data_IF_867736807856
#
_entry.id   IF_867736807856
#
_cell.length_a   1.000
_cell.length_b   1.000
_cell.length_c   1.000
_cell.angle_alpha   90.00
_cell.angle_beta   90.00
_cell.angle_gamma   90.00
#
_symmetry.space_group_name_H-M   'P 1'
#
loop_
_entity.id
_entity.type
_entity.pdbx_description
1 polymer ?
#
# COMPACT_ATOMS: atom_id res chain seq x y z
N UNK A 1 8.22 -16.35 -8.64
CA UNK A 1 6.62 -15.74 -8.91
C UNK A 1 6.61 -14.32 -9.56
N UNK A 2 5.08 -14.10 -9.99
CA UNK A 2 4.59 -12.78 -10.87
C UNK A 2 3.92 -11.78 -9.42
N UNK A 3 5.01 -10.47 -9.44
CA UNK A 3 4.49 -9.54 -9.21
C UNK A 3 3.97 -8.45 -9.83
N UNK A 4 2.70 -7.64 -10.06
CA UNK A 4 2.62 -6.62 -10.63
C UNK A 4 2.42 -5.48 -9.96
N UNK A 5 3.01 -4.79 -10.25
CA UNK A 5 3.55 -2.95 -9.37
C UNK A 5 2.14 -2.48 -10.55
N UNK A 6 1.66 -1.35 -8.90
CA UNK A 6 0.94 -0.62 -9.62
C UNK A 6 1.51 0.67 -9.25
N UNK A 7 1.70 1.54 -10.08
CA UNK A 7 2.57 2.78 -9.86
C UNK A 7 1.71 4.07 -10.45
N UNK A 8 1.27 5.00 -9.18
CA UNK A 8 0.40 6.06 -9.81
C UNK A 8 0.77 7.33 -10.33
N UNK A 9 2.39 7.48 -9.83
CA UNK A 9 3.06 8.39 -10.37
C UNK A 9 4.50 8.24 -10.95
N UNK A 10 5.29 9.03 -12.00
CA UNK A 10 6.56 8.75 -12.24
C UNK A 10 7.62 8.19 -11.13
N UNK A 11 7.50 9.92 -9.65
CA UNK A 11 8.41 9.92 -8.77
C UNK A 11 8.20 8.80 -7.83
N UNK A 12 7.11 8.66 -7.39
CA UNK A 12 6.38 7.34 -6.55
C UNK A 12 7.10 5.58 -7.11
N UNK A 13 8.53 5.54 -7.45
CA UNK A 13 9.23 4.47 -7.58
C UNK A 13 8.79 3.31 -6.86
N UNK A 14 8.61 1.89 -6.85
CA UNK A 14 9.15 0.78 -6.26
C UNK A 14 10.36 0.36 -5.38
N UNK A 15 11.23 1.83 -5.80
CA UNK A 15 12.53 1.43 -5.62
C UNK A 15 13.18 0.18 -4.95
N UNK A 16 13.60 -0.11 -3.43
CA UNK A 16 14.03 -1.29 -3.36
C UNK A 16 13.00 -2.59 -3.38
N UNK A 17 11.84 -2.36 -3.16
CA UNK A 17 10.82 -3.47 -3.97
C UNK A 17 11.10 -4.56 -4.74
N UNK A 18 11.31 -3.41 -6.31
CA UNK A 18 11.41 -3.80 -7.96
C UNK A 18 13.06 -4.44 -7.67
N UNK A 19 14.16 -4.07 -6.41
CA UNK A 19 14.80 -4.17 -6.77
C UNK A 19 15.47 -6.05 -6.07
N UNK A 20 14.88 -6.14 -5.11
CA UNK A 20 14.40 -7.33 -3.98
C UNK A 20 13.65 -8.31 -5.14
N UNK A 21 12.92 -7.80 -6.05
CA UNK A 21 12.11 -8.72 -6.84
C UNK A 21 12.83 -9.44 -8.03
N UNK A 22 13.41 -8.52 -8.68
CA UNK A 22 14.63 -8.79 -9.27
C UNK A 22 15.64 -9.40 -9.28
N UNK A 23 16.34 -8.91 -7.77
CA UNK A 23 17.62 -9.56 -7.38
C UNK A 23 17.10 -11.60 -6.87
N UNK A 24 16.08 -11.67 -6.85
CA UNK A 24 15.39 -13.06 -6.41
C UNK A 24 14.79 -13.98 -7.43
N UNK A 25 14.79 -13.30 -8.61
CA UNK A 25 14.28 -13.96 -9.88
C UNK A 25 13.11 -13.76 -10.00
N UNK A 26 11.84 -13.14 -9.94
CA UNK A 26 10.49 -13.36 -9.60
C UNK A 26 10.48 -12.09 -11.07
N UNK A 27 9.24 -12.89 -11.82
CA UNK A 27 8.45 -11.64 -13.07
C UNK A 27 8.50 -10.79 -12.22
N UNK A 28 8.80 -9.30 -12.99
CA UNK A 28 7.71 -8.39 -12.08
C UNK A 28 7.09 -7.51 -13.99
N UNK A 29 5.90 -6.95 -13.48
CA UNK A 29 5.28 -6.30 -14.40
C UNK A 29 4.75 -5.05 -13.88
N UNK A 30 4.09 -3.70 -14.46
CA UNK A 30 3.67 -2.80 -13.92
C UNK A 30 2.75 -2.46 -14.71
N UNK A 31 1.83 -1.44 -13.83
CA UNK A 31 0.44 -0.48 -14.63
C UNK A 31 1.09 1.14 -14.29
N UNK A 32 1.54 1.49 -15.23
CA UNK A 32 1.63 3.13 -14.71
C UNK A 32 0.41 4.07 -14.97
N UNK A 33 0.14 4.24 -14.32
CA UNK A 33 -1.07 5.37 -14.36
C UNK A 33 -0.85 6.68 -14.87
N UNK A 34 0.28 7.40 -14.74
CA UNK A 34 0.38 8.52 -15.51
C UNK A 34 0.43 8.06 -17.07
N UNK A 35 0.84 6.60 -17.46
CA UNK A 35 1.21 6.68 -18.41
C UNK A 35 0.16 6.12 -19.51
N UNK A 36 -1.24 6.01 -18.98
CA UNK A 36 -2.16 5.52 -19.04
C UNK A 36 -2.37 3.71 -19.34
N UNK A 37 -1.65 2.98 -18.70
CA UNK A 37 -1.12 1.87 -18.45
C UNK A 37 -2.60 1.32 -18.25
N UNK A 38 -3.46 0.19 -18.63
CA UNK A 38 -4.25 -0.29 -18.40
C UNK A 38 -4.56 -1.29 -17.26
N UNK A 39 -4.98 -1.48 -15.96
CA UNK A 39 -5.03 -1.95 -14.92
C UNK A 39 -5.27 -3.19 -15.36
N UNK A 40 -4.91 -4.70 -15.06
CA UNK A 40 -5.16 -5.71 -14.89
C UNK A 40 -6.43 -6.28 -14.35
N UNK A 41 -7.56 -6.87 -15.66
CA UNK A 41 -8.56 -7.33 -15.10
C UNK A 41 -9.07 -8.01 -14.28
N UNK A 42 -8.00 -8.80 -14.24
CA UNK A 42 -8.18 -10.00 -12.97
C UNK A 42 -6.77 -10.35 -12.25
N UNK A 43 -6.60 -11.14 -11.48
CA UNK A 43 -5.44 -12.14 -10.64
C UNK A 43 -5.10 -12.51 -11.69
N UNK A 44 -5.02 -13.36 -12.54
CA UNK A 44 -4.80 -14.66 -12.97
C UNK A 44 -3.61 -13.88 -13.74
N UNK A 45 -2.51 -15.20 -13.12
CA UNK A 45 -0.88 -15.24 -13.62
C UNK A 45 0.03 -13.94 -12.63
N UNK A 46 -0.77 -13.50 -11.98
CA UNK A 46 -0.43 -12.96 -10.71
C UNK A 46 -0.23 -13.46 -9.27
N UNK A 47 0.89 -13.52 -8.77
CA UNK A 47 1.11 -13.79 -7.41
C UNK A 47 1.03 -12.72 -6.42
N UNK A 48 1.45 -11.63 -6.33
CA UNK A 48 1.36 -11.03 -5.48
C UNK A 48 1.26 -9.23 -6.65
N UNK A 49 0.13 -8.58 -5.68
CA UNK A 49 -0.01 -7.04 -6.42
C UNK A 49 1.10 -6.15 -5.39
N UNK A 50 1.49 -5.41 -5.65
CA UNK A 50 2.51 -4.74 -4.95
C UNK A 50 1.69 -2.92 -5.67
N UNK A 51 0.78 -2.13 -4.46
CA UNK A 51 0.47 -0.71 -4.99
C UNK A 51 1.25 0.32 -4.07
N UNK A 52 1.91 1.45 -5.21
CA UNK A 52 2.59 2.48 -4.54
C UNK A 52 1.80 3.14 -4.07
N UNK A 53 2.79 4.30 -3.71
CA UNK A 53 2.36 5.95 -3.02
C UNK A 53 1.76 6.73 -4.19
N UNK A 54 1.09 7.88 -4.03
CA UNK A 54 0.59 8.81 -4.84
C UNK A 54 0.01 10.18 -4.12
N UNK A 55 -0.27 11.00 -4.86
CA UNK A 55 -0.87 12.55 -4.02
C UNK A 55 -2.40 12.35 -4.06
N UNK A 56 -2.86 11.15 -4.44
CA UNK A 56 -4.25 11.02 -4.75
C UNK A 56 -5.10 10.26 -2.97
N UNK A 57 -6.25 10.41 -3.05
CA UNK A 57 -7.21 9.57 -1.95
C UNK A 57 -7.50 8.34 -2.76
N UNK A 58 -8.11 7.14 -1.79
CA UNK A 58 -9.14 6.53 -2.31
C UNK A 58 -10.45 7.09 -2.70
N UNK A 59 -10.61 8.33 -2.21
CA UNK A 59 -12.20 9.51 -2.67
C UNK A 59 -11.82 10.34 -3.88
N UNK A 60 -10.68 10.25 -4.49
CA UNK A 60 -9.99 11.00 -5.68
C UNK A 60 -10.84 10.50 -6.92
N UNK A 61 -11.84 11.45 -7.30
CA UNK A 61 -12.65 11.12 -8.93
C UNK A 61 -11.41 10.80 -10.29
N UNK A 62 -11.71 10.38 -11.13
CA UNK A 62 -11.59 10.90 -12.03
C UNK A 62 -11.70 11.66 -12.83
N UNK A 63 -12.71 13.04 -12.54
CA UNK A 63 -12.25 14.31 -12.69
C UNK A 63 -11.52 15.16 -12.22
N UNK A 64 -10.75 14.71 -10.93
CA UNK A 64 -9.91 15.41 -10.82
C UNK A 64 -8.40 14.80 -10.97
N UNK A 65 -8.60 12.80 -11.54
CA UNK A 65 -7.06 12.55 -12.01
C UNK A 65 -7.49 11.64 -12.85
N UNK A 66 -7.71 12.16 -14.10
CA UNK A 66 -8.15 11.08 -15.09
C UNK A 66 -7.53 9.91 -15.34
N UNK A 67 -6.13 9.33 -14.90
CA UNK A 67 -5.74 8.19 -14.86
C UNK A 67 -5.75 7.58 -13.79
N UNK A 68 -6.67 7.62 -12.89
CA UNK A 68 -6.58 7.02 -11.24
C UNK A 68 -7.65 6.85 -11.19
N UNK A 69 -8.13 5.32 -11.09
CA UNK A 69 -9.05 4.08 -10.71
C UNK A 69 -9.45 3.43 -9.77
N UNK A 70 -9.64 4.51 -8.75
CA UNK A 70 -9.94 4.26 -7.14
C UNK A 70 -10.70 3.21 -7.07
N UNK A 71 -12.24 2.74 -8.01
CA UNK A 71 -12.66 1.95 -7.96
C UNK A 71 -12.74 0.44 -8.48
N UNK A 72 -11.71 0.49 -9.61
CA UNK A 72 -11.28 -0.63 -10.09
C UNK A 72 -10.26 -1.20 -9.45
N UNK A 73 -8.92 -0.50 -8.81
CA UNK A 73 -8.05 -0.75 -7.85
C UNK A 73 -8.73 -1.62 -6.75
N UNK A 74 -9.44 -0.82 -6.03
CA UNK A 74 -9.95 -1.74 -4.60
C UNK A 74 -10.71 -2.84 -5.01
N UNK A 75 -11.18 -3.04 -6.49
CA UNK A 75 -12.03 -4.56 -6.86
C UNK A 75 -10.84 -5.30 -7.33
N UNK A 76 -9.76 -5.34 -7.84
CA UNK A 76 -8.34 -5.93 -7.84
C UNK A 76 -7.78 -6.13 -6.80
N UNK A 77 -7.88 -5.29 -5.63
CA UNK A 77 -7.29 -5.89 -4.15
C UNK A 77 -8.24 -7.07 -3.94
N UNK A 78 -9.71 -6.49 -3.24
CA UNK A 78 -10.66 -8.04 -3.22
C UNK A 78 -10.65 -8.65 -4.13
N UNK A 79 -10.40 -8.85 -5.65
CA UNK A 79 -9.96 -9.96 -5.87
C UNK A 79 -8.56 -10.57 -5.75
N UNK A 80 -7.69 -10.06 -5.41
CA UNK A 80 -6.38 -10.97 -5.21
C UNK A 80 -7.00 -11.19 -3.40
N UNK A 81 -7.33 -10.73 -2.79
CA UNK A 81 -7.58 -11.44 -1.69
C UNK A 81 -8.38 -12.58 -1.27
N UNK A 82 -9.52 -12.43 -2.20
CA UNK A 82 -10.62 -13.49 -2.73
C UNK A 82 -9.75 -14.74 -2.86
N UNK A 83 -8.71 -14.32 -3.54
CA UNK A 83 -7.85 -15.66 -4.50
C UNK A 83 -6.36 -16.33 -3.58
N UNK A 84 -6.42 -15.52 -2.16
CA UNK A 84 -5.56 -15.92 -1.07
C UNK A 84 -3.94 -15.38 -1.99
N UNK A 85 -4.12 -14.27 -2.89
CA UNK A 85 -2.81 -13.47 -3.50
C UNK A 85 -1.95 -12.75 -2.74
N UNK A 86 -0.86 -12.30 -2.46
CA UNK A 86 -0.30 -11.12 -1.74
C UNK A 86 -0.15 -10.26 -2.20
N UNK A 87 -0.90 -9.18 -1.25
CA UNK A 87 -1.53 -8.05 -1.28
C UNK A 87 -0.46 -6.70 -0.51
N UNK A 88 0.64 -5.94 -1.26
CA UNK A 88 1.37 -4.73 -0.72
C UNK A 88 0.55 -3.43 -0.83
N UNK A 89 0.75 -2.77 0.29
CA UNK A 89 0.00 -1.09 0.17
C UNK A 89 1.11 -0.63 0.79
N UNK A 90 1.76 0.76 -0.12
CA UNK A 90 2.53 1.71 0.51
C UNK A 90 1.51 3.06 0.31
N UNK A 91 1.41 3.23 1.59
CA UNK A 91 1.04 5.15 1.74
C UNK A 91 -0.78 4.82 0.72
N UNK A 92 -0.82 5.28 -0.34
CA UNK A 92 -1.99 5.28 -0.85
C UNK A 92 -2.37 4.19 -1.20
N UNK A 93 -1.34 3.28 -1.63
CA UNK A 93 -1.93 1.54 -2.05
C UNK A 93 -2.25 1.12 0.05
N UNK A 94 -2.12 1.36 0.91
CA UNK A 94 -2.28 0.81 2.07
C UNK A 94 -3.86 1.84 2.40
N UNK A 95 -3.73 2.84 1.61
CA UNK A 95 -5.56 3.82 1.80
C UNK A 95 -6.58 2.75 1.01
N UNK A 96 -6.11 2.52 0.11
CA UNK A 96 -6.93 1.76 -0.98
C UNK A 96 -7.43 0.34 -0.33
N UNK A 97 -6.31 -0.19 0.31
CA UNK A 97 -6.42 -1.71 0.77
C UNK A 97 -7.64 -1.45 2.13
N UNK A 98 -7.49 -0.36 3.10
CA UNK A 98 -8.45 -0.44 3.49
C UNK A 98 -9.86 0.20 3.01
N UNK A 99 -9.71 1.19 2.20
CA UNK A 99 -11.00 1.13 1.57
C UNK A 99 -11.66 0.16 0.63
N UNK A 100 -10.73 -1.06 0.09
CA UNK A 100 -11.34 -2.23 -0.63
C UNK A 100 -11.81 -3.23 0.45
N UNK A 101 -11.54 -3.03 1.71
CA UNK A 101 -12.05 -3.86 3.04
C UNK A 101 -13.47 -3.40 3.66
N UNK A 102 -13.92 -2.09 3.13
CA UNK A 102 -15.13 -1.36 4.24
C UNK A 102 -14.14 -0.51 5.27
N UNK A 103 -13.16 -0.05 4.90
CA UNK A 103 -12.24 0.85 6.47
C UNK A 103 -12.53 2.01 5.38
N UNK A 104 -12.82 3.27 6.31
CA UNK A 104 -12.53 4.51 5.83
C UNK A 104 -11.40 5.11 4.99
N UNK A 105 -10.88 6.15 5.03
CA UNK A 105 -9.75 6.75 4.97
C UNK A 105 -9.63 7.99 6.32
N UNK A 106 -9.35 7.66 6.97
CA UNK A 106 -9.29 8.86 8.59
C UNK A 106 -7.70 10.09 8.00
N UNK A 107 -8.28 10.99 8.34
CA UNK A 107 -7.81 12.57 8.13
C UNK A 107 -6.65 12.16 9.21
N UNK A 108 -5.58 12.32 9.00
CA UNK A 108 -4.23 12.51 10.04
C UNK A 108 -4.51 13.79 11.04
N UNK A 109 -4.44 13.87 12.41
CA UNK A 109 -4.78 14.99 12.93
C UNK A 109 -3.75 16.09 12.44
N UNK A 110 -2.21 15.79 12.36
CA UNK A 110 -1.31 16.45 11.78
C UNK A 110 -0.70 15.67 10.85
N UNK A 111 0.02 16.38 9.73
CA UNK A 111 0.56 15.91 8.65
C UNK A 111 1.99 15.37 9.20
N UNK A 112 2.43 14.27 9.13
CA UNK A 112 3.58 13.46 9.00
C UNK A 112 4.53 13.27 7.68
N UNK A 113 5.55 14.65 8.02
CA UNK A 113 6.79 14.49 7.08
C UNK A 113 8.04 13.88 8.21
N UNK A 114 8.80 13.35 7.60
CA UNK A 114 10.50 13.17 8.07
C UNK A 114 10.44 11.86 9.00
N UNK A 115 11.12 11.57 10.07
CA UNK A 115 11.65 10.37 10.44
C UNK A 115 10.80 10.40 11.72
N UNK A 116 10.20 9.07 11.74
CA UNK A 116 9.55 9.26 12.77
C UNK A 116 9.50 7.34 13.74
N UNK A 117 9.79 8.26 14.82
CA UNK A 117 10.07 6.97 16.13
C UNK A 117 8.91 6.05 15.88
N UNK A 118 9.28 4.58 15.79
CA UNK A 118 7.78 3.78 15.42
C UNK A 118 7.95 2.51 16.81
N UNK A 119 6.88 2.19 17.06
CA UNK A 119 6.83 1.00 18.16
C UNK A 119 5.75 -0.23 17.89
N UNK A 120 6.82 -1.21 17.82
CA UNK A 120 5.99 -2.47 17.84
C UNK A 120 4.66 -2.75 18.79
N UNK A 121 3.39 -2.97 18.53
CA UNK A 121 2.18 -3.37 19.33
C UNK A 121 2.87 -4.89 19.90
N UNK A 122 1.97 -5.33 20.63
CA UNK A 122 1.97 -6.56 21.47
C UNK A 122 1.91 -7.67 19.93
N UNK A 123 0.86 -7.16 19.84
CA UNK A 123 -0.12 -8.27 18.35
C UNK A 123 1.17 -8.09 17.66
N UNK A 124 1.49 -6.96 16.99
CA UNK A 124 2.71 -6.47 16.06
C UNK A 124 3.88 -7.19 16.35
N UNK A 125 4.53 -7.60 17.66
CA UNK A 125 5.58 -8.61 18.04
C UNK A 125 5.27 -10.00 17.95
N UNK A 126 4.12 -10.36 17.78
CA UNK A 126 3.49 -11.76 17.26
C UNK A 126 3.22 -11.88 16.22
N UNK A 127 3.05 -11.00 15.29
CA UNK A 127 2.60 -10.97 13.86
C UNK A 127 3.77 -11.58 13.21
N UNK A 128 4.08 -12.67 12.00
CA UNK A 128 5.16 -13.54 11.17
C UNK A 128 5.47 -12.40 10.78
N UNK A 129 4.96 -11.29 9.88
CA UNK A 129 5.47 -10.62 9.30
C UNK A 129 6.31 -9.27 10.20
N UNK A 130 5.45 -8.48 11.14
CA UNK A 130 6.38 -7.31 11.95
C UNK A 130 7.09 -7.89 12.61
N UNK A 131 6.93 -9.17 13.19
CA UNK A 131 8.05 -9.40 14.53
C UNK A 131 9.56 -9.59 14.14
N UNK A 132 9.64 -9.55 12.72
CA UNK A 132 11.01 -9.09 12.59
C UNK A 132 11.87 -7.95 12.57
N UNK A 133 10.91 -7.45 12.76
CA UNK A 133 11.55 -5.93 12.87
C UNK A 133 12.23 -5.32 14.33
N UNK A 134 12.66 -4.53 14.67
CA UNK A 134 13.16 -4.56 15.91
C UNK A 134 12.21 -3.79 16.56
N UNK A 135 11.59 -3.77 18.36
CA UNK A 135 10.94 -3.10 18.94
C UNK A 135 10.24 -1.87 18.71
N UNK A 136 11.49 -1.46 18.57
CA UNK A 136 11.58 0.39 18.12
C UNK A 136 12.36 0.40 17.30
N UNK A 137 12.33 0.79 16.08
CA UNK A 137 12.58 1.60 15.03
C UNK A 137 12.32 3.22 14.24
N UNK A 138 12.89 3.79 13.53
CA UNK A 138 12.55 5.07 12.81
C UNK A 138 12.09 4.22 11.57
N UNK A 139 11.46 4.78 10.45
CA UNK A 139 10.80 4.95 9.40
C UNK A 139 10.41 6.80 8.92
N UNK A 140 10.52 6.41 7.56
CA UNK A 140 10.30 7.80 6.90
C UNK A 140 8.69 7.83 7.01
N UNK A 141 8.54 8.99 7.30
CA UNK A 141 6.58 8.83 6.96
C UNK A 141 6.66 10.96 5.66
N UNK A 142 5.37 10.34 5.22
CA UNK A 142 5.12 11.10 4.85
C UNK A 142 3.68 10.77 3.62
N UNK A 143 2.59 11.58 4.95
CA UNK A 143 1.25 11.39 4.57
C UNK A 143 0.56 12.29 5.34
N UNK A 144 -0.46 12.54 4.91
CA UNK A 144 -1.52 13.53 5.85
C UNK A 144 -2.95 12.77 5.80
N UNK A 145 -3.41 11.75 5.62
CA UNK A 145 -4.21 10.66 5.64
C UNK A 145 -3.54 9.33 6.06
N UNK A 146 -4.15 8.51 6.78
CA UNK A 146 -3.96 7.21 7.19
C UNK A 146 -5.53 6.24 7.01
N UNK A 147 -4.78 5.01 6.64
CA UNK A 147 -5.74 4.12 6.08
C UNK A 147 -6.88 3.43 7.38
N UNK A 148 -8.19 3.70 7.28
CA UNK A 148 -8.63 3.12 8.41
C UNK A 148 -8.61 1.61 8.53
N UNK A 149 -8.74 1.87 10.08
CA UNK A 149 -8.11 0.02 10.65
C UNK A 149 -9.62 -1.26 10.28
N UNK A 150 -8.86 -1.87 9.72
CA UNK A 150 -10.12 -3.12 9.75
C UNK A 150 -10.34 -3.87 11.29
N UNK A 151 -11.07 -4.88 11.26
CA UNK A 151 -11.25 -5.30 12.76
C UNK A 151 -9.92 -6.76 13.10
N UNK A 152 -9.82 -6.91 11.77
CA UNK A 152 -8.02 -7.98 11.73
C UNK A 152 -6.84 -7.15 11.99
N UNK A 153 -6.75 -5.94 11.70
CA UNK A 153 -5.56 -5.62 11.43
C UNK A 153 -4.55 -5.32 12.57
N UNK A 154 -3.45 -5.69 12.38
CA UNK A 154 -2.37 -5.24 13.31
C UNK A 154 -1.65 -4.49 13.01
N UNK A 155 -1.63 -3.59 13.68
CA UNK A 155 -0.56 -2.18 13.43
C UNK A 155 0.33 -2.19 14.81
N UNK A 156 1.22 -1.38 13.72
CA UNK A 156 2.51 -0.95 14.10
C UNK A 156 2.02 0.67 15.32
N UNK A 157 2.10 0.98 16.42
CA UNK A 157 2.10 2.34 16.11
C UNK A 157 2.53 3.28 16.56
N UNK A 158 2.69 4.66 16.06
CA UNK A 158 3.06 5.58 16.62
C UNK A 158 3.53 6.37 17.95
N UNK A 159 4.16 6.42 18.18
CA UNK A 159 4.41 7.04 19.96
C UNK A 159 3.36 8.86 19.42
N UNK A 160 2.77 9.02 20.27
CA UNK A 160 1.98 10.14 20.85
C UNK A 160 3.30 11.38 20.99
N UNK A 161 3.45 12.38 19.84
CA UNK A 161 3.94 13.16 20.27
C UNK A 161 4.08 14.06 21.58
N UNK A 162 4.56 13.65 22.46
CA UNK A 162 4.41 14.39 23.76
C UNK A 162 4.90 15.79 23.50
#
# INVERSE_FOLDING_TARGET
>A
MHIHIIQHESFEAPGAYYVWAISRGHEVSFTRCWKGDVLPESMEGIDWLLIMGGPQSPDTTEAECPYFHSQKEQQLIRDAMSHGKIVLGVCLGAQLMGAALGAGVERSPEKEVGLVKLHLTEEGKQDPITRVLPPEFVSGAWHGDMPGLTKDSVTCRMPSLE
#
